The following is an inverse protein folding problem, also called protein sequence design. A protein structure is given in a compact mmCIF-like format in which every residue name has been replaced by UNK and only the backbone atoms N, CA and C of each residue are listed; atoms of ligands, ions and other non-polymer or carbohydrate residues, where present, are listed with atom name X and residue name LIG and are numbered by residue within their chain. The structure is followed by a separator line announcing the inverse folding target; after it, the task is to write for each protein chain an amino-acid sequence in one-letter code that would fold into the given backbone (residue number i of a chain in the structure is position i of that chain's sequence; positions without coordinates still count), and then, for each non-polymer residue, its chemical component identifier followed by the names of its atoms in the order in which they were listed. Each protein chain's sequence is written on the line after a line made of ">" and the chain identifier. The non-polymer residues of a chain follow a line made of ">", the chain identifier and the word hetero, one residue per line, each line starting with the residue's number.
data_IF_606461414569
#
_entry.id   IF_606461414569
#
_cell.length_a   1.000
_cell.length_b   1.000
_cell.length_c   1.000
_cell.angle_alpha   90.00
_cell.angle_beta   90.00
_cell.angle_gamma   90.00
#
_symmetry.space_group_name_H-M   'P 1'
#
loop_
_entity.id
_entity.type
_entity.pdbx_description
1 polymer ?
#
# COMPACT_ATOMS: atom_id res chain seq x y z
N UNK A 1 -18.81 36.33 -26.72
CA UNK A 1 -19.93 36.99 -25.92
C UNK A 1 -20.74 38.17 -27.05
N UNK A 2 -20.41 38.31 -28.22
CA UNK A 2 -21.01 39.20 -29.63
C UNK A 2 -22.40 38.89 -29.47
N UNK A 3 -22.71 37.96 -30.05
CA UNK A 3 -24.19 37.49 -30.37
C UNK A 3 -25.34 38.03 -29.94
N UNK A 4 -25.63 37.25 -28.58
CA UNK A 4 -26.42 37.90 -27.73
C UNK A 4 -27.04 38.97 -27.48
N UNK A 5 -26.06 40.05 -27.22
CA UNK A 5 -25.70 41.51 -26.94
C UNK A 5 -26.83 41.94 -28.24
N UNK A 6 -26.54 41.91 -29.69
CA UNK A 6 -27.31 41.92 -30.93
C UNK A 6 -28.42 41.48 -30.86
N UNK A 7 -28.76 40.37 -30.50
CA UNK A 7 -30.30 40.05 -30.51
C UNK A 7 -31.06 40.96 -29.72
N UNK A 8 -30.74 41.46 -28.30
CA UNK A 8 -31.33 42.44 -27.51
C UNK A 8 -31.51 43.25 -28.07
N UNK A 9 -30.04 44.38 -28.92
CA UNK A 9 -30.51 45.48 -29.48
C UNK A 9 -31.25 45.45 -30.86
N UNK A 10 -31.26 43.81 -31.20
CA UNK A 10 -32.17 44.24 -32.40
C UNK A 10 -33.70 44.43 -32.35
N UNK A 11 -34.06 43.73 -30.42
CA UNK A 11 -35.32 43.26 -30.34
C UNK A 11 -35.83 44.43 -29.90
N UNK A 12 -34.87 44.97 -29.17
CA UNK A 12 -35.25 46.93 -28.32
C UNK A 12 -35.48 47.88 -29.60
N UNK A 13 -34.80 47.42 -30.74
CA UNK A 13 -34.94 48.82 -32.02
C UNK A 13 -36.17 47.95 -32.42
N UNK A 14 -36.70 47.34 -32.55
CA UNK A 14 -38.07 46.62 -33.07
C UNK A 14 -39.19 47.25 -32.41
N UNK A 15 -39.03 46.66 -30.79
CA UNK A 15 -39.84 47.47 -30.10
C UNK A 15 -39.86 49.27 -30.20
N UNK A 16 -38.86 49.80 -30.07
CA UNK A 16 -38.87 51.15 -29.99
C UNK A 16 -39.56 51.48 -31.07
N UNK A 17 -39.34 51.17 -32.85
CA UNK A 17 -39.59 51.45 -33.57
C UNK A 17 -41.22 50.72 -33.39
N UNK A 18 -41.67 50.35 -33.24
CA UNK A 18 -43.32 49.89 -33.29
C UNK A 18 -43.97 50.46 -32.18
N UNK A 19 -43.26 51.32 -31.14
CA UNK A 19 -43.79 52.36 -30.28
C UNK A 19 -44.09 53.56 -31.15
N UNK A 20 -43.24 53.94 -31.32
CA UNK A 20 -42.70 55.49 -32.59
C UNK A 20 -43.82 55.09 -33.50
N UNK A 21 -43.69 54.13 -34.56
CA UNK A 21 -44.74 54.24 -35.32
C UNK A 21 -46.40 54.61 -34.65
N UNK A 22 -46.24 53.02 -33.78
CA UNK A 22 -48.05 53.55 -32.98
C UNK A 22 -48.15 54.89 -32.74
N UNK A 23 -47.13 55.54 -31.90
CA UNK A 23 -47.22 56.80 -31.18
C UNK A 23 -47.41 57.65 -32.49
N UNK A 24 -46.93 57.82 -33.56
CA UNK A 24 -47.38 58.59 -34.61
C UNK A 24 -48.60 58.58 -35.37
N UNK A 25 -48.96 57.32 -35.87
CA UNK A 25 -50.06 56.55 -35.93
C UNK A 25 -51.72 56.89 -35.29
N UNK A 26 -51.32 56.82 -33.75
CA UNK A 26 -52.57 57.32 -33.31
C UNK A 26 -52.73 58.66 -33.30
N UNK A 27 -52.67 59.87 -34.13
CA UNK A 27 -53.19 60.98 -34.82
C UNK A 27 -54.45 60.86 -35.55
N UNK A 28 -54.52 59.51 -36.34
CA UNK A 28 -55.58 59.25 -36.67
C UNK A 28 -56.86 58.16 -36.05
N UNK A 29 -58.44 58.34 -35.91
CA UNK A 29 -58.93 57.73 -35.23
C UNK A 29 -59.56 56.56 -35.20
N UNK A 30 -58.86 55.63 -34.59
CA UNK A 30 -58.87 54.26 -34.51
C UNK A 30 -58.30 53.77 -33.66
N UNK A 31 -58.72 52.70 -33.21
CA UNK A 31 -58.27 51.66 -31.65
C UNK A 31 -57.16 50.85 -31.75
N UNK A 32 -57.37 50.52 -33.27
CA UNK A 32 -56.11 49.50 -33.75
C UNK A 32 -54.42 49.90 -33.74
N UNK A 33 -54.01 51.35 -33.58
CA UNK A 33 -52.63 51.57 -33.35
C UNK A 33 -52.23 51.54 -31.98
N UNK A 34 -53.27 51.66 -31.27
CA UNK A 34 -53.03 51.61 -29.29
C UNK A 34 -52.39 50.03 -29.46
N UNK A 35 -54.02 49.26 -30.03
CA UNK A 35 -53.69 47.67 -29.63
C UNK A 35 -52.14 47.14 -30.33
N UNK A 36 -51.94 47.73 -31.47
CA UNK A 36 -50.42 46.93 -31.78
C UNK A 36 -49.03 47.36 -30.71
N UNK A 37 -49.44 48.70 -30.40
CA UNK A 37 -48.34 49.32 -29.88
C UNK A 37 -48.06 48.95 -28.16
N UNK A 38 -49.75 48.17 -27.66
CA UNK A 38 -49.63 47.27 -26.62
C UNK A 38 -49.05 45.93 -26.57
N UNK A 39 -49.23 45.46 -27.75
CA UNK A 39 -48.28 43.95 -28.03
C UNK A 39 -47.27 44.07 -28.22
N UNK A 40 -46.74 45.18 -28.86
CA UNK A 40 -45.38 45.36 -28.72
C UNK A 40 -44.39 46.11 -27.55
N UNK A 41 -45.18 45.82 -26.65
CA UNK A 41 -44.79 46.75 -25.16
C UNK A 41 -44.60 45.06 -24.79
N UNK A 42 -46.02 44.38 -24.42
CA UNK A 42 -45.37 42.78 -23.86
C UNK A 42 -44.14 41.99 -24.76
N UNK A 43 -44.42 41.73 -26.24
CA UNK A 43 -43.08 41.16 -26.83
C UNK A 43 -42.34 41.15 -26.49
N UNK A 44 -41.88 42.82 -26.13
CA UNK A 44 -40.56 43.44 -25.50
C UNK A 44 -40.77 42.83 -24.13
N UNK A 45 -41.11 43.24 -23.32
CA UNK A 45 -41.52 42.46 -22.06
C UNK A 45 -41.06 41.10 -21.66
N UNK A 46 -41.48 40.10 -22.59
CA UNK A 46 -40.96 38.59 -22.80
C UNK A 46 -40.27 38.32 -22.76
N UNK A 47 -39.23 38.71 -23.88
CA UNK A 47 -37.92 39.10 -24.79
C UNK A 47 -36.85 38.99 -23.50
N UNK A 48 -37.29 40.61 -22.81
CA UNK A 48 -35.92 40.98 -22.00
C UNK A 48 -36.29 39.95 -20.35
N UNK A 49 -37.78 39.62 -20.50
CA UNK A 49 -37.68 38.06 -19.08
C UNK A 49 -37.42 37.33 -19.64
N UNK A 50 -37.43 36.78 -20.52
CA UNK A 50 -36.64 35.46 -20.50
C UNK A 50 -35.59 35.17 -20.94
N UNK A 51 -34.78 36.54 -22.03
CA UNK A 51 -33.46 37.08 -22.18
C UNK A 51 -32.42 36.87 -20.88
N UNK A 52 -32.84 37.77 -19.66
CA UNK A 52 -32.29 37.99 -18.88
C UNK A 52 -32.49 36.57 -17.69
N UNK A 53 -33.60 35.75 -17.69
CA UNK A 53 -33.77 34.48 -17.32
C UNK A 53 -33.09 33.64 -18.13
N UNK A 54 -32.37 33.43 -19.27
CA UNK A 54 -31.49 32.72 -20.04
C UNK A 54 -30.08 32.50 -19.68
N UNK A 55 -29.62 34.43 -19.59
CA UNK A 55 -28.05 34.83 -19.13
C UNK A 55 -28.17 33.78 -17.63
N UNK A 56 -28.95 34.49 -16.56
CA UNK A 56 -28.82 33.79 -15.32
C UNK A 56 -28.70 32.44 -15.27
N UNK A 57 -29.50 31.66 -16.03
CA UNK A 57 -29.25 30.21 -16.14
C UNK A 57 -28.22 30.04 -16.15
N UNK A 58 -27.77 30.64 -17.73
CA UNK A 58 -26.41 30.08 -18.51
C UNK A 58 -25.32 29.89 -17.73
N UNK A 59 -25.11 31.30 -16.73
CA UNK A 59 -23.86 31.58 -15.82
C UNK A 59 -23.98 30.59 -14.38
N UNK A 60 -24.93 30.81 -14.15
CA UNK A 60 -25.28 29.43 -12.99
C UNK A 60 -25.03 28.11 -13.72
N UNK A 61 -25.32 27.69 -14.67
CA UNK A 61 -24.63 26.11 -14.93
C UNK A 61 -23.23 26.08 -15.57
N UNK A 62 -22.59 27.35 -15.81
CA UNK A 62 -21.38 27.21 -16.18
C UNK A 62 -20.71 27.39 -15.09
N UNK A 63 -20.83 27.87 -13.82
CA UNK A 63 -20.32 28.22 -12.68
C UNK A 63 -20.41 26.31 -12.27
N UNK A 64 -21.37 25.34 -11.98
CA UNK A 64 -21.82 24.46 -11.63
C UNK A 64 -21.12 23.17 -12.62
N UNK A 65 -20.84 23.58 -13.76
CA UNK A 65 -19.90 22.77 -14.72
C UNK A 65 -18.42 23.24 -14.44
N UNK A 66 -17.94 24.10 -14.45
CA UNK A 66 -16.23 24.17 -13.49
C UNK A 66 -16.38 23.72 -12.07
N UNK A 67 -17.06 23.88 -11.14
CA UNK A 67 -16.93 22.91 -10.10
C UNK A 67 -17.36 21.35 -9.75
N UNK A 68 -17.84 20.67 -10.76
CA UNK A 68 -17.58 19.59 -11.40
C UNK A 68 -16.60 19.10 -11.93
N UNK A 69 -15.98 20.03 -12.67
CA UNK A 69 -14.73 19.89 -13.58
C UNK A 69 -13.26 19.41 -12.42
N UNK A 70 -13.85 20.36 -11.94
CA UNK A 70 -12.14 20.40 -10.30
C UNK A 70 -12.89 19.22 -9.28
N UNK A 71 -14.28 19.21 -9.59
CA UNK A 71 -14.48 17.86 -8.17
C UNK A 71 -14.06 16.67 -8.61
N UNK A 72 -13.97 16.70 -10.10
CA UNK A 72 -13.72 15.30 -10.71
C UNK A 72 -12.32 15.33 -11.06
N UNK A 73 -11.43 16.44 -11.41
CA UNK A 73 -10.40 16.15 -11.17
C UNK A 73 -9.68 16.09 -9.62
N UNK A 74 -9.80 16.11 -8.55
CA UNK A 74 -10.09 16.20 -7.58
C UNK A 74 -10.12 14.96 -6.63
N UNK A 75 -11.30 14.10 -7.21
CA UNK A 75 -11.33 12.72 -6.80
C UNK A 75 -10.24 11.98 -7.66
N UNK A 76 -9.90 12.34 -8.93
CA UNK A 76 -9.09 11.15 -9.78
C UNK A 76 -7.63 11.58 -9.03
N UNK A 77 -7.47 12.51 -8.84
CA UNK A 77 -5.71 12.48 -8.36
C UNK A 77 -5.72 11.66 -7.05
N UNK A 78 -7.04 11.90 -6.02
CA UNK A 78 -7.13 11.62 -4.79
C UNK A 78 -6.59 9.71 -4.97
N UNK A 79 -7.68 9.13 -6.03
CA UNK A 79 -7.50 7.86 -6.63
C UNK A 79 -6.52 7.11 -6.79
N UNK A 80 -5.60 8.65 -7.61
CA UNK A 80 -4.43 7.88 -7.81
C UNK A 80 -3.36 7.83 -7.05
N UNK A 81 -3.35 9.01 -6.04
CA UNK A 81 -2.61 8.67 -4.72
C UNK A 81 -2.73 7.45 -4.02
N UNK A 82 -4.24 7.09 -3.54
CA UNK A 82 -4.32 5.70 -2.97
C UNK A 82 -4.63 4.64 -4.00
N UNK A 83 -4.09 4.73 -5.16
CA UNK A 83 -3.60 3.69 -6.05
C UNK A 83 -2.78 3.39 -5.68
N UNK A 84 -1.36 4.26 -5.90
CA UNK A 84 -0.08 4.44 -5.52
C UNK A 84 0.26 3.90 -3.88
N UNK A 85 -0.13 4.27 -2.97
CA UNK A 85 -0.31 4.21 -1.49
C UNK A 85 -0.74 2.65 -1.88
N UNK A 86 -1.63 2.51 -2.38
CA UNK A 86 -2.34 0.42 -2.11
C UNK A 86 -0.65 -0.03 -2.82
N UNK A 87 -0.40 -0.32 -4.03
CA UNK A 87 0.60 -0.81 -4.94
C UNK A 87 2.34 -0.65 -3.88
N UNK A 88 2.65 0.31 -3.05
CA UNK A 88 3.99 0.58 -2.42
C UNK A 88 3.43 -0.28 -1.27
N UNK A 89 2.25 -0.54 -0.55
CA UNK A 89 1.98 -1.52 0.61
C UNK A 89 1.89 -2.74 -0.15
N UNK A 90 1.77 -3.35 -0.93
CA UNK A 90 1.64 -4.33 -1.61
C UNK A 90 3.04 -5.01 -2.00
N UNK A 91 3.65 -3.98 -2.30
CA UNK A 91 5.13 -4.46 -2.70
C UNK A 91 6.06 -4.72 -1.60
N UNK A 92 5.57 -3.77 -0.33
CA UNK A 92 6.99 -3.77 1.08
C UNK A 92 6.05 -5.37 1.81
N UNK A 93 5.24 -5.26 1.41
CA UNK A 93 4.49 -6.72 2.29
C UNK A 93 4.86 -8.60 1.49
N UNK A 94 5.09 -7.96 0.10
CA UNK A 94 5.41 -8.95 -0.77
C UNK A 94 7.12 -9.19 -0.08
N UNK A 95 8.02 -8.15 -0.10
CA UNK A 95 9.02 -8.19 -0.02
C UNK A 95 9.37 -8.43 1.56
N UNK A 96 8.41 -8.56 2.56
CA UNK A 96 8.56 -9.17 3.84
C UNK A 96 8.54 -10.51 3.88
N UNK A 97 7.30 -10.54 3.09
CA UNK A 97 7.00 -11.92 3.03
C UNK A 97 7.94 -13.63 2.35
N UNK A 98 8.74 -12.08 1.66
CA UNK A 98 9.79 -13.07 0.83
C UNK A 98 11.10 -13.06 1.99
N UNK A 99 11.43 -12.21 2.62
CA UNK A 99 12.93 -12.44 3.65
C UNK A 99 11.57 -13.55 4.59
N UNK A 100 10.90 -13.07 5.01
CA UNK A 100 10.59 -14.31 6.24
C UNK A 100 10.38 -15.89 6.16
N UNK A 101 9.94 -16.11 4.59
CA UNK A 101 10.60 -17.25 3.35
C UNK A 101 11.88 -18.19 3.75
N UNK A 102 12.78 -16.83 3.10
CA UNK A 102 14.01 -16.87 3.21
C UNK A 102 14.26 -17.58 4.87
N UNK A 103 14.23 -16.94 5.89
CA UNK A 103 14.38 -17.20 7.09
C UNK A 103 14.00 -18.40 7.27
N UNK A 104 13.03 -18.74 7.21
CA UNK A 104 12.14 -20.08 7.81
C UNK A 104 12.73 -21.44 6.50
N UNK A 105 13.39 -20.96 5.52
CA UNK A 105 14.16 -21.89 4.55
C UNK A 105 15.63 -21.98 4.96
N UNK A 106 15.99 -21.18 5.69
CA UNK A 106 17.57 -21.11 5.95
C UNK A 106 17.34 -22.00 7.53
N UNK A 107 16.01 -21.85 8.36
CA UNK A 107 16.06 -23.31 9.01
C UNK A 107 16.13 -23.92 9.04
N UNK A 108 15.12 -24.65 8.28
CA UNK A 108 14.75 -25.78 7.39
C UNK A 108 16.47 -26.44 6.89
N UNK A 109 17.01 -26.04 6.22
CA UNK A 109 18.12 -26.51 5.39
C UNK A 109 19.24 -26.74 6.39
N UNK A 110 19.02 -25.97 7.67
CA UNK A 110 20.30 -26.16 8.93
C UNK A 110 19.70 -27.53 9.31
N UNK A 111 18.51 -27.66 9.75
CA UNK A 111 18.01 -28.72 10.35
C UNK A 111 18.10 -30.14 9.45
N UNK A 112 18.07 -30.04 8.03
CA UNK A 112 18.40 -30.88 7.06
C UNK A 112 19.45 -31.74 7.09
N UNK A 113 20.57 -30.11 7.06
CA UNK A 113 22.27 -30.96 7.13
C UNK A 113 21.90 -31.77 8.54
N UNK A 114 21.84 -31.34 9.54
CA UNK A 114 21.98 -31.87 10.78
C UNK A 114 21.76 -33.47 10.82
N UNK A 115 20.07 -33.85 9.99
CA UNK A 115 19.41 -34.72 10.17
C UNK A 115 20.33 -35.61 9.38
N UNK A 116 20.93 -35.07 7.98
CA UNK A 116 21.53 -35.82 6.81
C UNK A 116 23.01 -36.23 7.05
N UNK A 117 23.70 -35.48 8.18
CA UNK A 117 24.97 -35.56 9.07
C UNK A 117 24.72 -37.02 10.19
N UNK A 118 23.54 -36.72 10.91
CA UNK A 118 23.29 -37.78 11.70
C UNK A 118 23.23 -39.45 11.28
N UNK A 119 22.28 -39.46 10.14
CA UNK A 119 21.38 -40.46 9.12
C UNK A 119 23.08 -40.74 8.47
N UNK A 120 23.84 -40.49 8.00
CA UNK A 120 25.43 -40.44 7.70
C UNK A 120 26.17 -41.64 8.55
N UNK A 121 25.80 -41.83 10.03
CA UNK A 121 26.40 -42.14 11.27
C UNK A 121 27.76 -40.83 11.82
N UNK A 122 27.28 -39.64 11.86
CA UNK A 122 28.07 -38.54 12.69
C UNK A 122 26.96 -38.24 13.94
N UNK A 123 26.35 -39.15 14.40
CA UNK A 123 25.41 -39.24 15.66
C UNK A 123 26.50 -39.29 16.59
N UNK A 124 26.83 -38.38 17.93
CA UNK A 124 27.71 -38.61 18.93
C UNK A 124 26.73 -39.08 19.90
N UNK A 125 27.48 -40.64 20.33
CA UNK A 125 28.98 -40.71 20.20
C UNK A 125 29.54 -41.26 19.05
N UNK A 126 30.42 -40.80 18.64
CA UNK A 126 30.84 -41.19 16.86
C UNK A 126 31.69 -42.29 17.25
N UNK A 127 32.00 -43.24 16.88
CA UNK A 127 32.90 -44.68 16.83
C UNK A 127 33.22 -44.76 15.49
N UNK A 128 34.35 -45.21 14.88
CA UNK A 128 34.97 -46.31 13.90
C UNK A 128 35.88 -45.48 13.02
N UNK A 129 36.23 -45.85 11.65
CA UNK A 129 36.81 -45.22 10.82
C UNK A 129 35.79 -44.10 9.83
N UNK A 130 36.30 -43.15 9.25
CA UNK A 130 35.45 -42.66 8.26
C UNK A 130 35.67 -43.54 6.84
N UNK A 131 34.49 -43.51 6.37
CA UNK A 131 34.63 -44.41 4.93
C UNK A 131 34.48 -42.69 3.99
N UNK A 132 34.52 -43.59 2.85
CA UNK A 132 34.57 -42.53 1.61
C UNK A 132 33.29 -42.19 1.46
N UNK A 133 31.85 -42.56 2.21
CA UNK A 133 30.71 -41.96 1.55
C UNK A 133 30.36 -41.65 2.68
N UNK A 134 30.83 -41.13 3.95
CA UNK A 134 30.87 -40.79 4.74
C UNK A 134 31.33 -39.15 4.74
N UNK A 135 32.36 -39.13 4.48
CA UNK A 135 33.57 -37.97 4.17
C UNK A 135 32.70 -37.66 2.61
N UNK A 136 32.37 -37.92 1.44
CA UNK A 136 31.98 -37.40 0.82
C UNK A 136 30.34 -36.68 1.18
N UNK A 137 29.65 -37.14 1.87
CA UNK A 137 27.97 -36.88 2.32
C UNK A 137 28.81 -35.79 3.06
N UNK A 138 29.83 -35.23 3.96
CA UNK A 138 30.15 -34.94 4.97
C UNK A 138 30.52 -33.33 4.27
N UNK A 139 31.02 -33.42 3.11
CA UNK A 139 31.62 -31.84 2.28
C UNK A 139 29.92 -31.51 1.75
N UNK A 140 29.53 -32.95 1.28
CA UNK A 140 28.43 -31.51 0.66
C UNK A 140 27.38 -31.17 1.40
N UNK A 141 26.71 -31.78 2.82
CA UNK A 141 26.40 -30.97 3.94
C UNK A 141 27.39 -29.90 4.33
N UNK A 142 28.36 -29.87 4.22
CA UNK A 142 29.27 -28.50 4.46
C UNK A 142 28.67 -27.40 3.51
N UNK A 143 28.67 -27.30 2.09
CA UNK A 143 28.69 -26.72 1.21
C UNK A 143 26.96 -26.25 1.12
N UNK A 144 25.92 -26.95 2.01
CA UNK A 144 24.65 -26.57 1.93
C UNK A 144 25.10 -25.70 3.35
N UNK A 145 25.50 -26.40 4.51
CA UNK A 145 25.27 -25.48 5.28
C UNK A 145 26.05 -24.07 5.43
N UNK A 146 27.16 -23.90 4.36
CA UNK A 146 27.63 -22.65 3.74
C UNK A 146 27.28 -21.52 3.32
N UNK A 147 26.34 -22.44 2.02
CA UNK A 147 25.28 -21.84 1.71
C UNK A 147 24.07 -20.98 2.86
N UNK A 148 23.49 -21.92 3.54
CA UNK A 148 22.58 -21.14 4.70
C UNK A 148 23.27 -20.02 5.64
N UNK A 149 24.80 -20.03 5.69
CA UNK A 149 25.17 -18.66 6.69
C UNK A 149 24.89 -17.62 5.52
N UNK A 150 25.75 -17.78 4.48
CA UNK A 150 25.54 -16.76 3.69
C UNK A 150 23.95 -15.90 3.14
N UNK A 151 22.99 -16.80 2.99
CA UNK A 151 21.34 -16.90 2.78
C UNK A 151 21.13 -16.29 4.54
N UNK A 152 21.70 -16.31 5.31
CA UNK A 152 21.37 -15.18 6.92
C UNK A 152 22.19 -14.11 6.96
N UNK A 153 23.58 -14.03 6.36
CA UNK A 153 24.20 -12.36 6.40
C UNK A 153 23.46 -11.74 5.07
N UNK A 154 23.15 -12.62 3.93
CA UNK A 154 22.42 -11.35 3.28
C UNK A 154 21.07 -10.85 3.93
N UNK A 155 20.18 -11.62 4.08
CA UNK A 155 18.94 -11.52 4.65
C UNK A 155 19.34 -10.37 6.13
N UNK A 156 20.29 -10.72 6.44
CA UNK A 156 20.99 -9.03 7.65
C UNK A 156 21.07 -7.87 7.18
N UNK A 157 21.61 -8.15 6.22
CA UNK A 157 22.37 -6.91 5.18
C UNK A 157 21.29 -6.51 4.69
N UNK A 158 20.47 -6.92 4.14
CA UNK A 158 19.16 -6.60 3.44
C UNK A 158 18.47 -5.92 4.76
N UNK A 159 18.16 -5.94 5.46
CA UNK A 159 17.49 -5.77 6.84
C UNK A 159 18.01 -4.26 7.19
N UNK A 160 19.15 -4.54 7.75
CA UNK A 160 20.33 -3.07 7.51
C UNK A 160 20.20 -2.14 6.45
N UNK A 161 20.01 -2.74 5.17
CA UNK A 161 19.99 -1.75 4.26
C UNK A 161 18.83 -0.93 4.03
N UNK A 162 17.64 -1.39 4.62
CA UNK A 162 16.30 -0.79 4.70
C UNK A 162 15.68 -0.76 6.24
N UNK A 163 16.00 -0.10 6.83
CA UNK A 163 15.22 0.32 8.18
C UNK A 163 13.79 0.68 8.11
N UNK A 164 13.88 1.67 7.14
CA UNK A 164 12.41 2.12 6.80
C UNK A 164 11.06 0.70 6.80
N UNK A 165 11.26 -0.23 6.44
CA UNK A 165 11.08 -1.01 6.20
C UNK A 165 9.90 -2.20 6.90
N UNK A 166 11.01 -2.11 8.07
CA UNK A 166 11.20 -2.81 9.24
C UNK A 166 10.42 -1.57 10.33
N UNK A 167 10.97 -0.41 10.14
CA UNK A 167 10.29 0.45 11.31
C UNK A 167 10.99 -0.28 12.49
N UNK A 168 10.80 0.52 13.98
CA UNK A 168 11.24 0.04 15.41
C UNK A 168 11.57 -1.09 15.18
N UNK A 169 11.22 -2.32 14.36
CA UNK A 169 11.72 -3.89 14.54
C UNK A 169 12.56 -4.16 13.90
N UNK A 170 13.19 -3.16 13.26
CA UNK A 170 14.44 -3.43 12.35
C UNK A 170 15.53 -4.24 13.13
N UNK A 171 16.13 -3.52 14.30
CA UNK A 171 16.96 -3.48 15.28
C UNK A 171 16.79 -5.15 15.86
N UNK A 172 16.26 -5.33 16.20
CA UNK A 172 15.53 -6.50 17.31
C UNK A 172 15.54 -8.10 15.67
N UNK A 173 14.81 -7.46 14.82
CA UNK A 173 14.81 -8.58 13.62
C UNK A 173 16.68 -8.91 13.12
N UNK A 174 17.32 -7.96 12.76
CA UNK A 174 18.34 -8.11 12.69
C UNK A 174 19.19 -8.77 13.40
N UNK A 175 19.34 -8.18 14.71
CA UNK A 175 19.67 -9.23 15.97
C UNK A 175 19.71 -10.53 15.96
N UNK A 176 18.24 -10.70 15.58
CA UNK A 176 18.22 -12.19 16.02
C UNK A 176 18.55 -12.90 14.71
N UNK A 177 18.69 -12.45 13.42
CA UNK A 177 19.09 -13.38 12.17
C UNK A 177 20.54 -13.09 12.25
N UNK A 178 21.54 -12.00 13.51
CA UNK A 178 22.55 -12.47 13.41
C UNK A 178 23.50 -13.41 14.29
N UNK A 179 22.13 -13.31 15.19
CA UNK A 179 23.08 -14.75 16.53
C UNK A 179 22.40 -15.76 15.68
N UNK A 180 21.77 -15.83 14.63
CA UNK A 180 21.58 -17.32 13.73
C UNK A 180 22.61 -17.52 13.17
N UNK A 181 23.10 -16.98 12.26
CA UNK A 181 23.96 -16.89 11.22
C UNK A 181 25.83 -16.79 12.24
N UNK A 182 25.61 -16.25 13.18
CA UNK A 182 26.97 -16.53 13.89
C UNK A 182 27.10 -17.21 14.41
N UNK A 183 26.29 -18.37 14.98
CA UNK A 183 26.20 -19.93 15.42
C UNK A 183 26.08 -20.88 14.51
N UNK A 184 25.81 -21.08 13.04
CA UNK A 184 25.98 -21.57 12.09
C UNK A 184 27.40 -21.20 11.59
N UNK A 185 27.94 -19.86 11.93
CA UNK A 185 29.31 -19.69 11.49
C UNK A 185 30.48 -20.69 12.32
N UNK A 186 29.91 -20.73 14.07
CA UNK A 186 30.74 -21.13 14.73
C UNK A 186 30.96 -23.05 14.55
N UNK A 187 30.15 -23.19 13.51
CA UNK A 187 29.41 -24.68 13.60
C UNK A 187 30.81 -24.93 12.60
N UNK A 188 30.77 -24.34 11.09
CA UNK A 188 31.32 -23.86 10.20
C UNK A 188 32.96 -23.80 10.42
N UNK A 189 33.71 -23.24 11.08
CA UNK A 189 34.06 -22.69 11.74
C UNK A 189 35.24 -23.86 12.91
N UNK A 190 34.32 -24.67 13.77
CA UNK A 190 35.00 -25.56 14.29
C UNK A 190 35.37 -26.93 13.05
N UNK A 191 34.16 -27.49 11.83
CA UNK A 191 35.01 -27.95 10.91
C UNK A 191 36.24 -27.42 10.22
N UNK A 192 36.36 -26.14 10.04
CA UNK A 192 37.54 -25.62 8.91
C UNK A 192 38.72 -26.16 10.03
N UNK A 193 38.93 -25.92 11.20
CA UNK A 193 40.02 -26.33 11.65
C UNK A 193 39.80 -27.65 11.65
N UNK A 194 38.77 -28.65 11.61
CA UNK A 194 39.44 -30.25 11.44
C UNK A 194 39.30 -30.42 10.61
N UNK A 195 39.05 -30.22 9.48
CA UNK A 195 38.78 -30.57 8.22
C UNK A 195 40.32 -31.14 7.33
N UNK A 196 41.16 -30.80 7.95
CA UNK A 196 42.32 -31.66 7.64
C UNK A 196 42.15 -32.93 8.15
N UNK A 197 41.79 -33.65 9.07
CA UNK A 197 41.55 -34.54 9.78
C UNK A 197 40.88 -35.62 9.33
N UNK A 198 39.54 -35.35 8.25
CA UNK A 198 38.71 -35.78 7.38
C UNK A 198 39.45 -36.53 6.19
N UNK A 199 40.34 -37.58 6.29
CA UNK A 199 40.53 -38.45 6.09
C UNK A 199 40.40 -40.10 6.06
N UNK A 200 40.20 -40.56 4.81
CA UNK A 200 39.41 -41.96 4.76
C UNK A 200 40.34 -43.01 5.76
N UNK A 201 40.07 -43.69 6.52
CA UNK A 201 40.12 -44.97 7.71
C UNK A 201 40.68 -43.87 8.69
N UNK A 202 40.69 -42.46 8.80
CA UNK A 202 40.97 -41.85 10.48
C UNK A 202 39.75 -42.07 11.37
N UNK A 203 39.73 -42.39 12.54
CA UNK A 203 39.30 -42.45 13.60
C UNK A 203 38.14 -41.16 13.73
N UNK A 204 37.12 -41.21 13.59
CA UNK A 204 36.03 -40.60 13.54
C UNK A 204 35.86 -40.08 15.08
N UNK A 205 36.43 -40.63 16.28
CA UNK A 205 36.07 -40.45 17.77
C UNK A 205 37.35 -39.44 18.08
N UNK A 206 38.64 -39.08 17.34
CA UNK A 206 39.60 -38.55 17.30
C UNK A 206 39.42 -37.28 16.91
N UNK A 207 38.77 -36.99 15.66
CA UNK A 207 38.15 -36.05 14.23
C UNK A 207 37.15 -34.86 14.84
N UNK A 208 36.33 -36.01 15.90
CA UNK A 208 35.35 -35.27 16.48
C UNK A 208 35.42 -34.67 18.09
N UNK A 209 36.43 -35.33 18.16
CA UNK A 209 36.64 -34.55 19.73
C UNK A 209 36.45 -33.42 20.33
N UNK A 210 37.78 -32.17 19.50
CA UNK A 210 37.77 -31.09 18.99
C UNK A 210 36.83 -30.63 18.51
N UNK A 211 35.52 -30.79 18.45
CA UNK A 211 34.67 -30.15 17.22
C UNK A 211 33.38 -30.06 18.13
N UNK A 212 33.66 -29.30 19.12
CA UNK A 212 32.48 -29.30 20.46
C UNK A 212 31.05 -28.17 19.79
N UNK A 213 31.11 -27.68 19.10
CA UNK A 213 30.01 -26.89 18.18
C UNK A 213 28.99 -27.89 17.23
N UNK A 214 30.08 -28.30 16.37
CA UNK A 214 29.46 -29.34 15.95
C UNK A 214 28.87 -30.66 16.30
N UNK A 215 29.70 -31.25 17.45
CA UNK A 215 28.74 -32.05 17.87
C UNK A 215 27.73 -32.06 18.81
N UNK A 216 27.33 -30.20 19.31
CA UNK A 216 26.43 -29.46 19.87
C UNK A 216 25.21 -29.56 18.69
N UNK A 217 25.53 -29.11 17.66
CA UNK A 217 24.58 -29.02 16.43
C UNK A 217 24.04 -30.57 16.37
N UNK A 218 24.83 -31.37 16.40
CA UNK A 218 24.62 -32.54 15.84
C UNK A 218 23.65 -33.23 17.31
N UNK A 219 24.02 -32.92 18.17
CA UNK A 219 23.48 -33.61 19.50
C UNK A 219 22.02 -32.96 19.43
N UNK A 220 21.75 -31.71 18.36
CA UNK A 220 20.34 -30.89 18.77
C UNK A 220 20.50 -30.16 20.00
N UNK A 221 21.55 -30.12 20.43
CA UNK A 221 21.81 -29.26 21.79
C UNK A 221 22.01 -27.39 21.54
N UNK A 222 21.43 -26.82 21.88
CA UNK A 222 20.77 -25.90 21.52
C UNK A 222 19.93 -25.19 20.11
N UNK A 223 20.03 -26.13 19.21
CA UNK A 223 19.66 -25.67 18.09
C UNK A 223 18.11 -24.91 18.17
N UNK A 224 17.43 -25.67 19.50
CA UNK A 224 15.88 -24.64 19.74
C UNK A 224 16.70 -23.41 19.58
N UNK A 225 17.25 -22.82 20.66
CA UNK A 225 17.68 -21.47 21.28
C UNK A 225 18.18 -20.74 20.47
N UNK A 226 19.49 -21.29 20.23
CA UNK A 226 20.42 -20.69 18.85
C UNK A 226 19.88 -20.39 17.45
N UNK A 227 19.06 -21.13 16.56
CA UNK A 227 18.44 -20.97 15.53
C UNK A 227 17.00 -20.99 15.70
N UNK A 228 15.98 -21.65 16.40
CA UNK A 228 14.63 -21.81 15.66
C UNK A 228 13.50 -21.06 16.56
N UNK A 229 14.24 -20.37 17.71
CA UNK A 229 13.84 -19.39 18.05
C UNK A 229 13.67 -17.86 17.89
N UNK A 230 14.94 -17.78 17.09
CA UNK A 230 15.24 -16.41 16.61
C UNK A 230 14.48 -16.43 15.12
N UNK A 231 14.76 -17.32 14.62
CA UNK A 231 14.21 -17.08 13.42
C UNK A 231 13.07 -16.94 13.16
N UNK A 232 11.86 -17.60 14.50
CA UNK A 232 10.72 -17.80 14.87
C UNK A 232 9.90 -15.84 15.49
N UNK A 233 10.92 -15.55 16.21
CA UNK A 233 10.45 -14.69 16.84
C UNK A 233 10.90 -13.43 15.58
N UNK A 234 11.87 -13.13 14.89
CA UNK A 234 12.30 -12.24 13.57
C UNK A 234 11.29 -12.95 12.38
N UNK A 235 10.18 -13.88 12.29
CA UNK A 235 9.66 -14.11 11.51
C UNK A 235 8.20 -14.00 11.79
N UNK A 236 7.55 -14.25 13.11
CA UNK A 236 6.89 -13.23 13.96
C UNK A 236 6.39 -11.52 14.00
N UNK A 237 7.95 -11.07 13.92
CA UNK A 237 7.42 -9.55 13.99
C UNK A 237 7.57 -9.25 12.39
N UNK A 238 8.23 -9.87 11.35
CA UNK A 238 7.74 -9.64 10.18
C UNK A 238 6.20 -9.57 10.16
N UNK A 239 5.94 -11.32 10.27
CA UNK A 239 4.26 -10.65 9.74
C UNK A 239 3.48 -10.06 10.56
N UNK A 240 3.68 -9.42 11.97
CA UNK A 240 3.00 -8.76 12.72
C UNK A 240 2.56 -7.05 11.85
N UNK A 241 4.25 -6.81 11.37
CA UNK A 241 4.18 -5.49 10.55
C UNK A 241 3.71 -5.85 9.07
N UNK A 242 3.26 -6.98 8.67
CA UNK A 242 2.19 -7.12 7.13
C UNK A 242 0.91 -6.99 8.27
N UNK A 243 0.45 -7.40 8.67
CA UNK A 243 -1.06 -7.41 9.90
C UNK A 243 -0.95 -5.68 10.20
N UNK A 244 -0.16 -4.84 10.14
CA UNK A 244 -0.21 -3.53 10.99
C UNK A 244 -0.34 -2.62 9.63
N UNK A 245 0.33 -3.11 8.18
CA UNK A 245 0.30 -2.36 6.93
C UNK A 245 -0.98 -2.54 6.61
N UNK A 246 -1.66 -3.83 6.67
CA UNK A 246 -2.96 -4.23 6.48
C UNK A 246 -4.36 -3.54 7.19
N UNK A 247 -3.84 -3.33 8.21
CA UNK A 247 -5.03 -2.92 8.95
C UNK A 247 -5.12 -0.94 8.83
N UNK A 248 -3.99 -0.25 8.77
CA UNK A 248 -4.25 0.77 8.34
C UNK A 248 -4.89 1.37 7.08
N UNK A 249 -4.54 0.19 5.69
CA UNK A 249 -5.39 0.82 4.70
C UNK A 249 -6.58 0.41 5.04
N UNK A 250 -7.08 -0.59 5.59
CA UNK A 250 -8.87 -0.81 5.99
C UNK A 250 -9.57 0.35 7.19
N UNK A 251 -8.71 1.02 7.50
CA UNK A 251 -9.15 2.04 8.54
C UNK A 251 -9.60 3.44 7.94
N UNK A 252 -8.77 3.61 6.67
CA UNK A 252 -9.16 4.92 6.26
C UNK A 252 -9.82 5.74 5.50
N UNK A 253 -10.74 3.98 4.87
CA UNK A 253 -11.45 4.15 3.83
C UNK A 253 -13.18 3.93 4.67
N UNK A 254 -13.44 4.20 5.96
CA UNK A 254 -14.42 3.83 6.70
C UNK A 254 -14.91 5.41 7.26
N UNK A 255 -14.23 6.37 7.85
CA UNK A 255 -14.53 7.25 8.41
C UNK A 255 -15.26 8.56 8.11
N UNK A 256 -14.62 8.52 6.21
CA UNK A 256 -15.39 9.36 5.24
C UNK A 256 -16.79 9.25 5.43
N UNK A 257 -17.38 8.62 5.50
CA UNK A 257 -18.94 7.65 5.05
C UNK A 257 -19.87 8.68 6.16
N UNK A 258 -19.28 7.98 7.19
CA UNK A 258 -19.70 8.69 8.35
C UNK A 258 -19.82 10.10 8.80
N UNK A 259 -18.77 11.10 8.69
CA UNK A 259 -18.94 12.48 8.48
C UNK A 259 -20.12 13.22 7.47
N UNK A 260 -19.76 12.84 6.31
CA UNK A 260 -21.17 13.12 5.35
C UNK A 260 -22.65 12.90 5.79
N UNK A 261 -23.30 12.25 6.43
CA UNK A 261 -24.22 11.86 7.37
C UNK A 261 -24.74 12.06 8.16
N UNK A 262 -24.35 13.07 8.90
CA UNK A 262 -24.65 14.12 9.87
C UNK A 262 -24.97 15.58 9.98
N UNK A 263 -25.04 15.62 8.65
CA UNK A 263 -24.94 17.30 7.94
C UNK A 263 -26.44 17.30 7.48
N UNK A 264 -27.34 16.27 7.05
CA UNK A 264 -27.81 16.36 6.28
C UNK A 264 -29.99 16.81 7.37
N UNK A 265 -29.81 16.70 8.05
CA UNK A 265 -31.17 16.74 9.22
C UNK A 265 -31.28 17.44 9.94
N UNK A 266 -31.43 18.65 9.86
CA UNK A 266 -31.91 19.65 10.22
C UNK A 266 -32.44 20.47 9.75
N UNK A 267 -33.54 20.08 9.32
CA UNK A 267 -34.88 21.38 9.12
C UNK A 267 -36.34 20.65 8.90
N UNK A 268 -37.17 21.56 9.61
CA UNK A 268 -38.74 21.35 9.99
C UNK A 268 -38.94 20.84 11.02
N UNK A 269 -39.83 21.38 11.47
CA UNK A 269 -41.15 21.36 12.40
C UNK A 269 -40.98 21.87 13.36
N UNK A 270 -42.21 22.87 14.26
CA UNK A 270 -43.04 23.58 14.31
C UNK A 270 -43.14 24.68 14.62
N UNK A 271 -43.87 25.74 14.08
CA UNK A 271 -45.17 26.38 14.59
C UNK A 271 -45.95 25.91 15.89
N UNK A 272 -46.72 27.29 16.28
CA UNK A 272 -47.74 27.90 16.83
C UNK A 272 -47.49 27.78 18.50
N UNK A 273 -48.24 28.23 19.11
CA UNK A 273 -48.49 28.59 20.07
C UNK A 273 -47.23 29.49 21.43
N UNK A 274 -47.84 30.58 21.88
CA UNK A 274 -49.08 31.08 22.52
C UNK A 274 -49.12 32.83 22.69
N UNK A 275 -49.96 33.30 22.89
CA UNK A 275 -50.50 34.55 23.14
C UNK A 275 -50.81 34.42 25.03
N UNK A 276 -50.09 34.95 25.50
CA UNK A 276 -50.67 36.13 26.76
C UNK A 276 -49.61 37.00 27.09
#
# INVERSE_FOLDING_TARGET
>A
MRPVYALFAGVLIVAVVLFVVGAILTSSRGDLPFEVAKAGVQLFAIVLLGGTATFAFGELNGRREQRREIAAEARDERRKLDAEAREERRRLDAYRAEVAGELIGAYHRVKAVRRTLRAAGFEPPVSGTLTVEQRTEFWEQLKLLNACQLTLEKVSRDIKGQPEVYGEDSAFIKREVDNVEHHVNEIIADWEKQGRGFIVGADLGTIMAPADRLRSFLLGARVKEDVANPIADAAVRIHALRLRTSQEGAGTGRDVTTAEMTSGSSRTTSSSAERL
#
